data_IF_448612664187
#
_entry.id   IF_448612664187
#
_cell.length_a   1.000
_cell.length_b   1.000
_cell.length_c   1.000
_cell.angle_alpha   90.00
_cell.angle_beta   90.00
_cell.angle_gamma   90.00
#
_symmetry.space_group_name_H-M   'P 1'
#
loop_
_entity.id
_entity.type
_entity.pdbx_description
1 polymer ?
#
# COMPACT_ATOMS: atom_id res chain seq x y z
N UNK A 1 3.63 -14.21 14.65
CA UNK A 1 3.96 -13.18 13.87
C UNK A 1 3.05 -12.99 13.10
N UNK A 2 1.87 -11.63 12.69
CA UNK A 2 1.47 -12.17 11.70
C UNK A 2 1.84 -12.14 10.66
N UNK A 3 1.08 -12.67 9.23
CA UNK A 3 1.89 -12.80 8.09
C UNK A 3 2.48 -11.19 7.25
N UNK A 4 1.25 -10.88 7.74
CA UNK A 4 1.56 -9.17 6.94
C UNK A 4 3.02 -8.67 7.71
N UNK A 5 3.15 -8.71 8.92
CA UNK A 5 4.15 -8.34 9.13
C UNK A 5 5.94 -8.79 8.53
N UNK A 6 5.64 -9.81 8.29
CA UNK A 6 7.10 -10.75 7.36
C UNK A 6 6.88 -10.23 6.30
N UNK A 7 5.73 -9.69 5.62
CA UNK A 7 6.02 -9.27 4.13
C UNK A 7 6.31 -8.12 3.81
N UNK A 8 5.62 -6.75 4.51
CA UNK A 8 6.37 -5.82 5.38
C UNK A 8 8.22 -5.41 5.26
N UNK A 9 8.33 -6.40 5.82
CA UNK A 9 9.87 -6.67 6.22
C UNK A 9 10.83 -6.61 4.65
N UNK A 10 10.07 -8.16 4.32
CA UNK A 10 10.39 -8.63 3.10
C UNK A 10 10.44 -7.47 1.78
N UNK A 11 9.51 -6.86 1.91
CA UNK A 11 9.28 -5.48 0.44
C UNK A 11 10.31 -3.92 0.99
N UNK A 12 10.12 -4.13 2.56
CA UNK A 12 11.83 -2.69 2.49
C UNK A 12 12.65 -3.49 2.43
N UNK A 13 13.26 -4.57 2.70
CA UNK A 13 14.54 -5.15 2.56
C UNK A 13 14.65 -5.32 1.29
N UNK A 14 13.87 -5.31 0.08
CA UNK A 14 13.93 -5.28 -1.71
C UNK A 14 14.47 -3.95 -1.86
N UNK A 15 13.65 -2.96 -1.16
CA UNK A 15 13.92 -1.40 -1.69
C UNK A 15 15.14 -0.99 -0.89
N UNK A 16 15.68 -1.47 0.22
CA UNK A 16 17.25 -1.05 0.56
C UNK A 16 18.00 -1.81 -0.52
N UNK A 17 18.02 -3.17 -1.24
CA UNK A 17 19.02 -3.78 -2.40
C UNK A 17 18.96 -2.40 -3.37
N UNK A 18 17.56 -2.03 -4.17
CA UNK A 18 17.22 -1.71 -4.95
C UNK A 18 18.17 0.11 -4.66
N UNK A 19 17.78 0.63 -3.64
CA UNK A 19 18.67 1.92 -3.48
C UNK A 19 20.36 1.45 -2.99
N UNK A 20 21.22 0.81 -2.69
CA UNK A 20 22.33 0.10 -2.48
C UNK A 20 23.06 -0.34 -4.03
N UNK A 21 21.96 -0.92 -4.63
CA UNK A 21 22.74 -0.92 -6.15
C UNK A 21 22.52 0.11 -6.77
N UNK A 22 21.45 1.33 -6.60
CA UNK A 22 21.63 2.55 -7.43
C UNK A 22 22.72 3.36 -6.93
N UNK A 23 23.24 3.31 -5.58
CA UNK A 23 24.03 4.20 -5.03
C UNK A 23 24.80 3.65 -5.64
N UNK A 24 25.62 2.79 -5.56
CA UNK A 24 27.16 1.85 -5.95
C UNK A 24 26.71 1.85 -7.72
N UNK A 25 25.77 1.87 -8.81
CA UNK A 25 25.76 1.29 -9.78
C UNK A 25 26.57 -0.04 -9.66
N UNK A 26 26.30 -0.72 -9.46
CA UNK A 26 25.80 -2.22 -9.03
C UNK A 26 25.39 -3.36 -9.19
N UNK A 27 24.92 -4.02 -9.75
CA UNK A 27 24.27 -5.53 -9.67
C UNK A 27 24.49 -6.52 -8.53
N UNK A 28 23.72 -7.10 -7.59
CA UNK A 28 24.10 -8.00 -6.32
C UNK A 28 23.81 -8.86 -6.66
N UNK A 29 23.09 -9.21 -7.58
CA UNK A 29 22.62 -11.01 -8.08
C UNK A 29 24.34 -11.53 -8.99
N UNK A 30 25.41 -10.18 -9.06
CA UNK A 30 26.34 -10.87 -9.97
C UNK A 30 27.48 -11.25 -8.91
N UNK A 31 27.59 -12.52 -9.17
CA UNK A 31 28.51 -13.40 -8.10
C UNK A 31 29.79 -13.42 -8.68
N UNK A 32 30.26 -12.39 -7.91
CA UNK A 32 32.05 -11.96 -7.88
C UNK A 32 32.65 -11.68 -7.00
N UNK A 33 33.82 -12.49 -6.61
CA UNK A 33 34.75 -12.13 -5.27
C UNK A 33 35.10 -10.89 -4.95
N UNK A 34 35.29 -9.81 -6.56
CA UNK A 34 36.20 -8.94 -6.52
C UNK A 34 35.99 -8.39 -5.12
N UNK A 35 36.22 -7.55 -4.44
CA UNK A 35 35.35 -6.11 -3.31
C UNK A 35 34.89 -4.92 -3.93
N UNK A 36 35.30 -4.94 -4.96
CA UNK A 36 34.24 -4.04 -5.04
C UNK A 36 32.93 -4.62 -5.59
N UNK A 37 32.25 -5.46 -6.14
CA UNK A 37 31.51 -6.51 -5.63
C UNK A 37 30.43 -6.84 -4.56
N UNK A 38 32.13 -7.02 -3.57
CA UNK A 38 31.60 -7.94 -1.79
C UNK A 38 31.43 -6.90 -1.03
N UNK A 39 32.17 -6.02 -1.23
CA UNK A 39 31.70 -4.67 0.33
C UNK A 39 30.38 -3.98 0.08
N UNK A 40 29.89 -3.84 -1.36
CA UNK A 40 28.85 -3.01 -0.99
C UNK A 40 27.52 -3.60 -0.90
N UNK A 41 28.02 -5.06 -1.39
CA UNK A 41 26.53 -6.34 -0.97
C UNK A 41 26.65 -6.96 0.65
N UNK A 42 28.18 -6.75 1.13
CA UNK A 42 28.10 -6.47 2.76
C UNK A 42 27.42 -5.73 3.72
N UNK A 43 27.82 -4.48 3.09
CA UNK A 43 27.15 -3.04 3.29
C UNK A 43 25.43 -2.93 3.63
N UNK A 44 24.92 -3.79 2.38
CA UNK A 44 23.01 -3.79 2.30
C UNK A 44 22.72 -4.81 3.22
N UNK A 45 23.19 -5.80 3.51
CA UNK A 45 23.25 -6.83 4.00
C UNK A 45 23.18 -6.02 5.33
N UNK A 46 24.11 -5.67 6.32
CA UNK A 46 24.50 -4.86 7.40
C UNK A 46 23.35 -4.16 7.83
N UNK A 47 22.85 -3.02 6.36
CA UNK A 47 21.58 -2.39 6.59
C UNK A 47 20.34 -2.31 6.59
N UNK A 48 20.02 -3.88 5.69
CA UNK A 48 18.80 -4.80 6.33
C UNK A 48 18.96 -5.16 7.40
N UNK A 49 19.93 -5.80 8.19
CA UNK A 49 19.99 -6.21 9.28
C UNK A 49 19.65 -5.47 10.69
N UNK A 50 20.11 -4.08 10.23
CA UNK A 50 20.24 -3.10 11.19
C UNK A 50 19.12 -2.12 11.50
N UNK A 51 18.48 -1.84 10.28
CA UNK A 51 17.26 -1.11 9.98
C UNK A 51 15.43 -1.88 9.70
N UNK A 52 15.56 -3.07 9.04
CA UNK A 52 14.44 -3.95 9.03
C UNK A 52 14.35 -4.99 10.21
N UNK A 53 15.55 -5.55 10.80
CA UNK A 53 15.78 -6.46 11.39
C UNK A 53 15.00 -7.75 11.13
N UNK A 54 15.64 -7.98 9.61
CA UNK A 54 14.71 -9.40 9.24
C UNK A 54 16.28 -10.46 9.62
N UNK A 55 15.91 -11.98 9.61
CA UNK A 55 16.38 -13.27 10.30
C UNK A 55 18.10 -13.55 8.97
N UNK A 56 18.93 -13.33 9.72
CA UNK A 56 20.13 -13.64 8.86
C UNK A 56 19.97 -14.60 7.29
N UNK A 57 18.71 -15.98 7.94
CA UNK A 57 18.24 -16.77 7.54
C UNK A 57 17.69 -15.66 6.04
N UNK A 58 16.45 -15.37 6.55
CA UNK A 58 15.89 -14.40 5.38
C UNK A 58 16.39 -13.43 4.48
N UNK A 59 17.49 -12.59 4.77
CA UNK A 59 18.43 -11.96 4.25
C UNK A 59 19.66 -12.84 3.29
N UNK A 60 20.01 -14.50 3.65
CA UNK A 60 20.62 -14.62 3.05
C UNK A 60 19.76 -15.17 1.53
N UNK A 61 18.72 -15.45 1.87
CA UNK A 61 17.61 -15.84 0.95
C UNK A 61 17.67 -14.67 0.01
N UNK A 62 17.88 -13.38 0.22
CA UNK A 62 18.06 -12.09 -0.70
C UNK A 62 18.66 -12.06 -1.33
N UNK A 63 19.96 -12.92 -1.21
CA UNK A 63 21.41 -12.38 -1.68
C UNK A 63 21.82 -14.02 -2.32
N UNK A 64 21.10 -14.89 -2.29
CA UNK A 64 21.64 -16.21 -2.18
C UNK A 64 23.11 -17.11 -1.73
N UNK A 65 22.50 -16.58 -0.15
CA UNK A 65 23.44 -16.99 0.45
C UNK A 65 23.16 -17.42 1.32
N UNK A 66 24.14 -18.51 2.32
CA UNK A 66 23.53 -19.17 3.98
C UNK A 66 24.15 -17.90 4.77
N UNK A 67 23.43 -18.12 5.73
CA UNK A 67 23.12 -17.35 6.55
C UNK A 67 24.76 -17.11 7.91
N UNK A 68 25.31 -17.75 7.35
CA UNK A 68 26.63 -17.67 8.10
C UNK A 68 27.21 -16.94 7.72
N UNK A 69 27.26 -16.52 6.35
CA UNK A 69 27.88 -15.62 5.64
C UNK A 69 27.78 -14.09 5.46
N UNK A 70 26.11 -14.34 5.77
CA UNK A 70 25.32 -12.90 5.89
C UNK A 70 25.76 -12.50 7.35
N UNK A 71 25.90 -13.39 8.56
CA UNK A 71 26.76 -13.24 9.95
C UNK A 71 28.35 -12.45 9.55
N UNK A 72 29.17 -13.39 8.71
CA UNK A 72 30.29 -12.74 8.37
C UNK A 72 30.23 -11.37 7.91
N UNK A 73 29.56 -11.08 7.08
CA UNK A 73 29.11 -9.71 6.31
C UNK A 73 28.73 -8.74 7.46
N UNK A 74 27.67 -8.84 8.23
CA UNK A 74 27.27 -7.56 9.47
C UNK A 74 28.81 -7.25 10.38
N UNK A 75 29.69 -8.11 9.95
CA UNK A 75 30.82 -8.07 11.15
C UNK A 75 31.97 -7.64 10.86
N UNK A 76 31.85 -8.16 9.08
CA UNK A 76 32.60 -7.43 8.67
C UNK A 76 32.56 -5.85 8.63
N UNK A 77 31.09 -5.28 7.95
CA UNK A 77 30.74 -4.22 8.07
C UNK A 77 31.16 -3.57 9.00
N UNK A 78 30.80 -3.79 10.58
CA UNK A 78 31.24 -3.13 11.74
C UNK A 78 32.40 -3.18 11.97
N UNK A 79 33.75 -4.03 11.34
CA UNK A 79 35.13 -3.61 11.41
C UNK A 79 35.40 -2.61 10.33
N UNK A 80 34.94 -2.61 8.89
CA UNK A 80 35.35 -1.38 7.90
C UNK A 80 34.87 -0.22 8.27
N UNK A 81 33.71 0.17 9.01
CA UNK A 81 33.09 1.54 9.51
C UNK A 81 33.98 2.00 10.61
N UNK A 82 34.82 1.40 11.53
CA UNK A 82 36.15 1.42 12.53
C UNK A 82 36.98 2.44 11.56
N UNK A 83 37.56 1.38 10.61
CA UNK A 83 39.00 1.80 10.01
C UNK A 83 39.04 1.99 8.95
N UNK A 84 37.62 2.36 7.90
CA UNK A 84 37.48 2.48 6.94
C UNK A 84 36.95 4.28 6.31
N UNK A 85 37.63 5.11 6.46
CA UNK A 85 36.72 6.16 6.01
C UNK A 85 35.47 6.62 5.27
N UNK A 86 35.87 6.16 3.87
CA UNK A 86 35.39 5.87 2.66
C UNK A 86 34.11 4.95 2.80
N UNK A 87 34.11 3.53 3.03
CA UNK A 87 32.61 2.93 3.41
C UNK A 87 32.22 3.07 4.69
N UNK A 88 32.46 3.95 5.82
CA UNK A 88 31.86 4.45 6.85
C UNK A 88 30.62 5.63 6.59
N UNK A 89 31.60 6.51 5.76
CA UNK A 89 31.22 7.43 4.78
C UNK A 89 29.71 7.45 4.15
N UNK A 90 29.76 6.07 3.11
CA UNK A 90 28.51 5.52 2.35
C UNK A 90 28.03 5.04 2.82
N UNK A 91 28.28 4.06 4.47
CA UNK A 91 27.20 3.63 5.39
C UNK A 91 26.33 4.83 5.64
N UNK A 92 26.55 5.79 6.41
CA UNK A 92 26.14 6.75 6.50
C UNK A 92 25.17 7.55 5.67
N UNK A 93 25.34 7.69 4.87
CA UNK A 93 24.85 8.26 3.62
C UNK A 93 23.46 7.18 3.16
N UNK A 94 24.02 6.06 2.88
CA UNK A 94 22.95 5.04 2.87
C UNK A 94 21.70 4.79 3.89
N UNK A 95 22.40 5.06 5.13
CA UNK A 95 21.52 5.31 6.55
C UNK A 95 20.41 6.18 6.21
N UNK A 96 20.75 7.26 5.87
CA UNK A 96 20.18 8.36 6.26
C UNK A 96 19.00 8.59 4.81
N UNK A 97 19.72 8.29 3.76
CA UNK A 97 18.38 8.04 2.64
C UNK A 97 17.76 7.10 3.03
N UNK A 98 17.87 5.83 3.21
CA UNK A 98 16.76 4.76 3.38
C UNK A 98 16.29 5.34 4.55
N UNK A 99 16.57 5.94 5.74
CA UNK A 99 15.55 6.29 6.68
C UNK A 99 14.62 7.44 6.18
N UNK A 100 15.30 8.42 5.41
CA UNK A 100 13.85 9.72 4.68
C UNK A 100 13.39 8.87 3.61
N UNK A 101 13.69 8.39 3.15
CA UNK A 101 12.91 7.26 2.20
C UNK A 101 11.21 6.64 3.03
N UNK A 102 11.87 5.96 3.84
CA UNK A 102 10.85 5.39 5.08
C UNK A 102 9.89 6.44 5.49
N UNK A 103 10.32 7.28 5.96
CA UNK A 103 9.68 8.29 7.02
C UNK A 103 8.69 9.10 5.90
N UNK A 104 9.02 8.90 4.16
CA UNK A 104 8.49 9.93 2.95
C UNK A 104 6.93 8.74 2.81
N UNK A 105 7.00 7.63 3.07
CA UNK A 105 6.43 6.36 2.95
C UNK A 105 5.35 6.19 3.68
N UNK A 106 5.91 6.59 4.99
CA UNK A 106 5.02 6.39 6.59
C UNK A 106 4.16 7.82 6.18
N UNK A 107 4.99 8.54 6.07
CA UNK A 107 3.86 10.16 5.85
C UNK A 107 2.95 9.98 5.30
N UNK A 108 3.43 9.62 3.83
CA UNK A 108 1.81 9.47 2.40
C UNK A 108 1.22 8.58 2.85
N UNK A 109 1.46 7.14 3.23
CA UNK A 109 0.42 6.36 3.80
C UNK A 109 -0.91 7.14 5.17
N UNK A 110 -0.23 7.79 6.12
CA UNK A 110 -0.74 8.46 7.02
C UNK A 110 -1.89 9.37 6.57
N UNK A 111 -1.21 9.95 5.32
CA UNK A 111 -2.03 11.13 5.06
C UNK A 111 -3.13 10.42 3.68
N UNK A 112 -2.99 9.64 3.44
CA UNK A 112 -3.98 8.69 2.60
C UNK A 112 -4.82 7.64 3.39
N UNK A 113 -4.36 7.43 4.73
CA UNK A 113 -5.30 6.66 5.56
C UNK A 113 -5.98 7.67 6.25
N UNK A 114 -5.48 8.50 6.40
CA UNK A 114 -6.58 9.83 7.38
C UNK A 114 -7.18 10.10 6.05
N UNK A 115 -7.30 10.62 4.88
CA UNK A 115 -8.10 11.09 3.59
C UNK A 115 -9.40 10.16 3.83
N UNK A 116 -8.76 8.29 3.61
CA UNK A 116 -9.82 7.67 4.01
C UNK A 116 -10.74 7.61 4.95
N UNK A 117 -9.99 7.84 6.34
CA UNK A 117 -10.56 8.16 7.48
C UNK A 117 -12.28 9.33 7.07
N UNK A 118 -11.59 10.59 6.41
CA UNK A 118 -12.07 11.53 6.74
C UNK A 118 -13.79 11.00 5.58
N UNK A 119 -13.27 10.53 4.11
CA UNK A 119 -14.06 10.45 3.00
C UNK A 119 -15.05 8.79 4.05
N UNK A 120 -15.07 7.80 4.75
CA UNK A 120 -15.90 7.25 5.39
C UNK A 120 -16.36 8.03 6.05
N UNK A 121 -16.03 8.62 7.31
CA UNK A 121 -16.74 9.93 7.54
C UNK A 121 -18.06 10.70 6.90
N UNK A 122 -17.55 11.19 5.85
CA UNK A 122 -18.44 11.75 5.34
C UNK A 122 -19.53 11.19 4.46
N UNK A 123 -19.22 10.13 4.20
CA UNK A 123 -20.14 8.59 3.42
C UNK A 123 -20.99 8.38 4.45
N UNK A 124 -20.86 8.34 5.72
CA UNK A 124 -21.67 7.84 6.84
C UNK A 124 -22.30 8.77 7.56
N UNK A 125 -22.09 10.28 6.84
CA UNK A 125 -23.04 11.33 6.99
C UNK A 125 -24.27 11.51 5.81
N UNK A 126 -24.01 10.87 4.99
CA UNK A 126 -24.79 10.82 3.59
C UNK A 126 -26.05 9.74 4.28
N UNK A 127 -27.05 10.17 4.83
CA UNK A 127 -27.89 9.24 5.25
C UNK A 127 -28.58 9.42 4.22
N UNK A 128 -29.24 7.90 3.48
CA UNK A 128 -30.24 7.15 3.35
C UNK A 128 -31.51 7.96 3.47
N UNK A 129 -31.85 8.60 4.40
CA UNK A 129 -32.92 9.14 5.26
C UNK A 129 -33.26 10.45 4.47
N UNK A 130 -32.22 11.38 3.61
CA UNK A 130 -32.42 12.13 2.97
C UNK A 130 -33.06 11.93 1.64
N UNK A 131 -32.49 11.00 0.76
CA UNK A 131 -32.60 10.13 -0.40
C UNK A 131 -34.32 9.89 -0.19
N UNK A 132 -34.31 9.46 1.25
CA UNK A 132 -36.13 8.56 1.54
C UNK A 132 -37.03 9.76 1.73
N UNK A 133 -36.94 10.61 1.96
CA UNK A 133 -37.48 11.86 2.39
C UNK A 133 -37.46 12.74 0.99
N UNK A 134 -36.99 12.73 -0.03
CA UNK A 134 -37.03 13.27 -1.37
C UNK A 134 -38.14 12.62 -2.01
N UNK A 135 -37.62 11.12 -1.63
CA UNK A 135 -38.79 9.95 -2.49
C UNK A 135 -40.06 10.16 -2.26
N UNK A 136 -40.18 10.24 -0.61
CA UNK A 136 -41.60 10.45 -0.44
C UNK A 136 -42.00 11.45 -0.48
N UNK A 137 -41.48 12.66 -0.26
CA UNK A 137 -42.22 14.10 -0.75
C UNK A 137 -42.50 13.88 -2.49
N UNK A 138 -41.64 13.48 -3.32
CA UNK A 138 -41.91 13.67 -4.69
C UNK A 138 -43.11 11.97 -5.09
N UNK A 139 -43.47 11.13 -3.97
CA UNK A 139 -44.43 10.76 -4.10
C UNK A 139 -45.87 11.33 -3.49
N UNK A 140 -45.83 11.98 -2.81
CA UNK A 140 -46.74 13.10 -2.03
C UNK A 140 -47.47 13.81 -2.99
N UNK A 141 -46.25 14.62 -3.88
CA UNK A 141 -46.49 15.77 -4.65
C UNK A 141 -47.13 15.10 -6.00
N UNK A 142 -46.91 14.35 -5.99
CA UNK A 142 -47.86 13.02 -7.33
C UNK A 142 -49.02 12.63 -7.11
N UNK A 143 -49.08 12.51 -5.54
CA UNK A 143 -50.35 12.19 -5.26
C UNK A 143 -51.53 13.15 -5.21
N UNK A 144 -51.38 13.78 -4.69
CA UNK A 144 -51.46 15.61 -4.26
C UNK A 144 -52.20 16.69 -5.43
N UNK A 145 -51.19 16.75 -6.57
CA UNK A 145 -51.20 16.70 -7.98
C UNK A 145 -52.41 15.94 -8.94
N UNK A 146 -52.90 14.61 -8.43
CA UNK A 146 -53.88 13.89 -9.20
C UNK A 146 -55.41 14.36 -7.95
N UNK A 147 -55.64 15.01 -7.06
CA UNK A 147 -56.98 15.48 -6.35
C UNK A 147 -57.46 16.58 -7.03
N UNK A 148 -56.67 17.01 -8.35
CA UNK A 148 -56.92 18.87 -8.56
C UNK A 148 -57.17 18.03 -10.68
N UNK A 149 -57.29 17.10 -11.18
CA UNK A 149 -57.78 16.61 -12.60
C UNK A 149 -58.29 15.07 -12.49
N UNK A 150 -59.32 14.85 -12.70
CA UNK A 150 -60.05 13.82 -13.43
C UNK A 150 -59.40 13.01 -14.29
N UNK A 151 -58.52 12.18 -14.65
CA UNK A 151 -58.30 10.95 -15.76
C UNK A 151 -57.75 9.99 -14.91
N UNK A 152 -58.17 8.97 -14.85
CA UNK A 152 -57.50 7.85 -14.20
C UNK A 152 -56.95 6.79 -15.02
N UNK A 153 -56.68 6.76 -16.04
CA UNK A 153 -55.71 5.66 -16.70
C UNK A 153 -54.22 5.37 -16.99
N UNK A 154 -54.08 6.58 -17.06
CA UNK A 154 -52.91 6.49 -17.83
C UNK A 154 -51.26 6.50 -17.06
N UNK A 155 -51.48 6.89 -15.81
CA UNK A 155 -50.37 7.01 -14.58
C UNK A 155 -50.00 5.65 -13.54
N UNK A 156 -50.87 4.82 -13.60
CA UNK A 156 -50.42 3.45 -13.06
C UNK A 156 -49.48 2.33 -14.01
N UNK A 157 -48.93 2.73 -15.43
CA UNK A 157 -48.01 2.10 -16.10
C UNK A 157 -46.89 2.82 -15.88
N UNK A 158 -46.72 4.09 -15.31
CA UNK A 158 -45.09 4.97 -14.98
C UNK A 158 -44.30 4.54 -13.92
N UNK A 159 -45.90 4.39 -12.89
CA UNK A 159 -44.64 3.88 -11.35
C UNK A 159 -44.43 2.55 -11.33
N UNK A 160 -44.66 1.37 -12.34
CA UNK A 160 -44.96 0.63 -12.48
C UNK A 160 -42.76 0.18 -12.88
N UNK A 161 -42.77 1.49 -13.95
CA UNK A 161 -41.79 1.36 -14.72
C UNK A 161 -40.63 1.65 -14.25
N UNK A 162 -40.56 2.62 -13.20
CA UNK A 162 -40.24 3.42 -12.13
C UNK A 162 -39.29 1.93 -11.43
N UNK A 163 -40.26 1.80 -10.53
CA UNK A 163 -39.73 0.52 -9.61
C UNK A 163 -39.21 -0.72 -10.45
N UNK A 164 -39.41 -1.04 -12.18
CA UNK A 164 -38.67 -1.96 -12.47
C UNK A 164 -36.84 -1.10 -12.68
N UNK A 165 -37.41 -0.15 -13.62
CA UNK A 165 -35.89 0.57 -13.62
C UNK A 165 -34.72 0.78 -12.17
N UNK A 166 -35.36 0.67 -10.87
CA UNK A 166 -34.86 0.88 -9.98
C UNK A 166 -34.28 -0.54 -9.43
N UNK A 167 -34.95 -1.73 -9.98
CA UNK A 167 -34.49 -2.93 -9.48
C UNK A 167 -33.91 -3.39 -10.22
N UNK A 168 -33.87 -3.38 -11.74
CA UNK A 168 -32.88 -3.39 -12.48
C UNK A 168 -31.03 -2.48 -12.53
N UNK A 169 -31.20 -1.76 -11.97
CA UNK A 169 -30.35 -0.87 -11.53
C UNK A 169 -29.80 -1.09 -10.32
N UNK A 170 -30.00 -1.75 -9.57
CA UNK A 170 -29.90 -2.70 -8.40
C UNK A 170 -29.00 -3.53 -7.98
N UNK A 171 -29.66 -4.30 -9.26
CA UNK A 171 -29.19 -5.90 -9.67
C UNK A 171 -27.69 -5.88 -10.85
N UNK A 172 -27.71 -4.84 -11.68
CA UNK A 172 -26.44 -4.20 -12.49
C UNK A 172 -25.45 -3.75 -11.48
N UNK A 173 -25.46 -3.72 -10.06
CA UNK A 173 -24.54 -3.14 -9.25
C UNK A 173 -23.67 -4.21 -8.49
N UNK A 174 -24.35 -5.32 -8.84
CA UNK A 174 -23.54 -6.86 -7.39
C UNK A 174 -22.92 -7.83 -8.82
N UNK A 175 -22.70 -7.30 -9.76
CA UNK A 175 -21.81 -8.19 -10.88
C UNK A 175 -20.80 -7.59 -11.50
N UNK A 176 -19.52 -6.87 -10.68
CA UNK A 176 -18.06 -6.73 -10.91
C UNK A 176 -17.88 -6.78 -9.56
N UNK A 177 -17.47 -7.36 -8.88
CA UNK A 177 -16.56 -7.61 -7.97
C UNK A 177 -15.67 -9.34 -7.84
N UNK A 178 -14.91 -9.39 -8.65
CA UNK A 178 -13.93 -10.55 -9.39
C UNK A 178 -14.06 -11.30 -8.12
N UNK A 179 -14.33 -12.72 -9.00
CA UNK A 179 -13.23 -14.05 -8.98
C UNK A 179 -12.28 -13.99 -10.02
N UNK A 180 -11.35 -14.15 -9.49
CA UNK A 180 -10.05 -14.42 -10.46
C UNK A 180 -8.67 -13.78 -10.29
#
# INVERSE_FOLDING_TARGET
MSKNSKQNKEYLAKSIIETCENFYKLNFRVRSRKNIYVIPRQVCMSLIRNIVNLSFEDIGKLFDRDHASVIYSCRKVDDYILFDKDIRYDYNQLTDKIRLENQIYIKGFSNASAEISIINSMLSQLDLNQLRDIKDNIKQNYIDGRQDKTSEEEGLSDVHRVDKVLSESLKGSSVHFFGG
#
